data_IF_112751170596
#
_entry.id   IF_112751170596
#
_cell.length_a   1.000
_cell.length_b   1.000
_cell.length_c   1.000
_cell.angle_alpha   90.00
_cell.angle_beta   90.00
_cell.angle_gamma   90.00
#
_symmetry.space_group_name_H-M   'P 1'
#
loop_
_entity.id
_entity.type
_entity.pdbx_description
1 polymer ?
#
# COMPACT_ATOMS: atom_id res chain seq x y z
N UNK A 1 -17.92 -14.99 17.71
CA UNK A 1 -17.40 -14.41 16.08
C UNK A 1 -17.94 -15.47 15.23
N UNK A 2 -19.20 -14.85 15.26
CA UNK A 2 -19.65 -15.91 13.67
C UNK A 2 -20.58 -15.02 13.21
N UNK A 3 -20.48 -15.03 12.00
CA UNK A 3 -21.15 -14.45 10.84
C UNK A 3 -20.63 -12.93 9.84
N UNK A 4 -19.60 -13.83 9.41
CA UNK A 4 -19.30 -12.90 7.80
C UNK A 4 -19.24 -13.71 6.72
N UNK A 5 -19.70 -14.20 5.90
CA UNK A 5 -20.62 -14.81 5.22
C UNK A 5 -18.45 -16.17 4.13
N UNK A 6 -18.54 -17.01 4.08
CA UNK A 6 -17.26 -17.79 3.43
C UNK A 6 -16.89 -16.80 2.65
N UNK A 7 -15.40 -16.23 2.53
CA UNK A 7 -14.44 -15.88 2.15
C UNK A 7 -14.16 -16.92 1.19
N UNK A 8 -14.56 -16.59 -0.33
CA UNK A 8 -14.18 -17.84 -1.63
C UNK A 8 -12.54 -17.21 -1.99
N UNK A 9 -12.13 -17.91 -2.69
CA UNK A 9 -10.93 -17.89 -3.46
C UNK A 9 -10.89 -16.67 -4.09
N UNK A 10 -11.87 -16.32 -4.77
CA UNK A 10 -11.78 -15.08 -5.66
C UNK A 10 -11.82 -13.72 -4.51
N UNK A 11 -12.76 -13.59 -3.78
CA UNK A 11 -12.55 -12.82 -2.40
C UNK A 11 -10.84 -12.41 -2.12
N UNK A 12 -10.42 -14.30 -1.70
CA UNK A 12 -9.37 -13.72 -1.45
C UNK A 12 -7.84 -12.96 -2.46
N UNK A 13 -8.13 -13.35 -3.66
CA UNK A 13 -7.43 -13.04 -4.66
C UNK A 13 -7.84 -11.40 -5.03
N UNK A 14 -8.97 -10.91 -5.07
CA UNK A 14 -9.72 -9.29 -5.12
C UNK A 14 -9.30 -8.50 -3.76
N UNK A 15 -9.33 -9.23 -2.40
CA UNK A 15 -8.50 -8.07 -1.86
C UNK A 15 -7.19 -8.08 -1.54
N UNK A 16 -6.26 -8.93 -2.15
CA UNK A 16 -4.71 -8.62 -2.54
C UNK A 16 -4.14 -7.44 -3.35
N UNK A 17 -4.99 -7.53 -4.37
CA UNK A 17 -5.00 -6.59 -5.80
C UNK A 17 -4.62 -5.00 -4.97
N UNK A 18 -5.62 -4.24 -4.49
CA UNK A 18 -5.76 -3.08 -4.38
C UNK A 18 -4.25 -2.78 -3.62
N UNK A 19 -3.15 -3.56 -2.72
CA UNK A 19 -2.44 -3.75 -2.16
C UNK A 19 -1.37 -3.58 -3.28
N UNK A 20 -1.48 -3.86 -4.63
CA UNK A 20 -0.50 -3.16 -5.76
C UNK A 20 -0.55 -1.30 -5.89
N UNK A 21 -1.14 -0.47 -4.95
CA UNK A 21 -1.43 0.05 -4.77
C UNK A 21 0.00 1.14 -4.43
N UNK A 22 -0.13 0.70 -2.50
CA UNK A 22 1.34 1.15 -1.64
C UNK A 22 2.36 0.91 -2.44
N UNK A 23 2.52 -0.78 -2.67
CA UNK A 23 3.80 -1.12 -3.58
C UNK A 23 3.94 -0.54 -4.20
N UNK A 24 3.25 0.26 -5.40
CA UNK A 24 3.95 0.80 -6.09
C UNK A 24 4.33 2.27 -5.96
N UNK A 25 3.62 2.92 -4.97
CA UNK A 25 3.97 4.22 -4.40
C UNK A 25 5.02 4.18 -3.84
N UNK A 26 5.20 3.54 -2.67
CA UNK A 26 6.41 3.20 -1.82
C UNK A 26 8.03 2.96 -2.59
N UNK A 27 7.80 2.66 -3.88
CA UNK A 27 8.83 2.59 -4.82
C UNK A 27 9.56 3.75 -4.85
N UNK A 28 9.01 5.01 -4.97
CA UNK A 28 9.56 6.39 -4.59
C UNK A 28 10.95 6.32 -3.47
N UNK A 29 10.60 5.82 -2.62
CA UNK A 29 11.27 5.41 -1.01
C UNK A 29 12.28 4.65 -1.01
N UNK A 30 12.26 3.27 -1.99
CA UNK A 30 13.52 2.58 -2.41
C UNK A 30 14.39 2.43 -3.13
N UNK A 31 15.25 3.37 -3.37
CA UNK A 31 15.78 4.12 -4.29
C UNK A 31 17.19 3.56 -3.29
N UNK A 32 17.59 4.52 -2.29
CA UNK A 32 18.35 4.20 -1.33
C UNK A 32 18.86 2.71 -1.35
N UNK A 33 17.81 1.76 -0.44
CA UNK A 33 17.92 0.54 -0.22
C UNK A 33 18.23 -0.80 -1.82
N UNK A 34 17.90 -0.21 -2.94
CA UNK A 34 17.81 -0.68 -3.98
C UNK A 34 19.70 -0.92 -4.65
N UNK A 35 19.65 0.60 -4.47
CA UNK A 35 21.16 0.52 -5.16
C UNK A 35 21.89 0.30 -4.08
N UNK A 36 22.22 -0.43 -2.76
CA UNK A 36 22.84 -0.82 -1.79
C UNK A 36 22.77 -1.98 -2.10
N UNK A 37 21.94 -2.53 -2.98
CA UNK A 37 21.48 -4.13 -2.72
C UNK A 37 20.54 -4.54 -4.32
N UNK A 38 21.51 -4.25 -5.38
CA UNK A 38 20.61 -4.50 -6.91
C UNK A 38 20.20 -5.69 -7.06
N UNK A 39 20.58 -6.50 -6.24
CA UNK A 39 19.86 -8.16 -6.11
C UNK A 39 18.00 -8.12 -5.65
N UNK A 40 17.98 -6.91 -4.92
CA UNK A 40 16.50 -6.78 -5.25
C UNK A 40 15.77 -6.46 -5.78
N UNK A 41 16.43 -5.62 -6.89
CA UNK A 41 15.59 -5.08 -7.56
C UNK A 41 14.84 -6.43 -8.49
N UNK A 42 14.99 -7.18 -8.73
CA UNK A 42 14.98 -8.81 -9.30
C UNK A 42 13.45 -8.96 -8.92
N UNK A 43 13.29 -9.21 -7.35
CA UNK A 43 11.68 -8.73 -6.74
C UNK A 43 10.58 -8.16 -7.47
N UNK A 44 11.08 -7.18 -7.80
CA UNK A 44 9.92 -6.21 -8.57
C UNK A 44 9.92 -6.21 -9.87
N UNK A 45 11.03 -7.04 -10.37
CA UNK A 45 10.77 -6.73 -12.49
C UNK A 45 9.15 -7.40 -12.69
N UNK A 46 8.34 -8.13 -12.01
CA UNK A 46 6.84 -8.14 -12.32
C UNK A 46 6.21 -6.61 -12.18
N UNK A 47 6.77 -5.70 -11.15
CA UNK A 47 5.96 -4.77 -11.34
C UNK A 47 5.90 -3.22 -12.40
N UNK A 48 6.91 -3.92 -12.95
CA UNK A 48 7.63 -2.95 -14.25
C UNK A 48 6.41 -2.57 -15.38
N UNK A 49 5.93 -3.55 -15.72
CA UNK A 49 4.48 -3.00 -16.04
C UNK A 49 3.43 -1.94 -15.55
N UNK A 50 3.10 -1.72 -14.18
CA UNK A 50 2.15 -1.32 -13.83
C UNK A 50 2.76 -0.02 -13.28
N UNK A 51 4.23 0.18 -13.27
CA UNK A 51 5.28 1.46 -12.74
C UNK A 51 5.27 2.24 -14.22
N UNK A 52 4.89 1.76 -15.32
CA UNK A 52 4.74 3.00 -16.69
C UNK A 52 3.50 3.23 -16.91
N UNK A 53 2.48 2.44 -16.30
CA UNK A 53 1.45 2.95 -16.46
C UNK A 53 1.15 3.98 -15.39
N UNK A 54 1.65 3.53 -14.22
CA UNK A 54 0.97 5.05 -12.86
C UNK A 54 2.05 5.93 -13.08
N UNK A 55 3.40 5.75 -13.90
CA UNK A 55 4.34 7.47 -13.86
C UNK A 55 4.14 7.33 -15.64
N UNK A 56 3.34 7.21 -15.93
CA UNK A 56 2.79 7.60 -17.48
C UNK A 56 1.45 8.78 -17.22
N UNK A 57 0.60 8.25 -16.08
CA UNK A 57 -0.60 9.01 -16.00
C UNK A 57 -0.56 10.32 -14.99
N UNK A 58 -0.64 11.43 -15.71
CA UNK A 58 -0.75 12.84 -14.28
C UNK A 58 -1.78 12.19 -13.71
N UNK A 59 -1.22 12.39 -11.86
CA UNK A 59 -2.31 12.15 -10.69
C UNK A 59 -2.91 10.42 -10.60
N UNK A 60 -1.86 9.74 -11.39
CA UNK A 60 -2.76 8.36 -11.59
C UNK A 60 -2.99 7.66 -10.06
N UNK A 61 -2.23 8.28 -9.01
CA UNK A 61 -2.80 7.95 -7.46
C UNK A 61 -3.88 8.18 -6.72
N UNK A 62 -3.91 9.68 -7.33
CA UNK A 62 -5.45 10.15 -7.04
C UNK A 62 -6.58 9.64 -7.75
N UNK A 63 -6.36 9.52 -9.29
CA UNK A 63 -7.51 8.86 -9.77
C UNK A 63 -7.75 7.24 -9.34
N UNK A 64 -6.57 6.52 -8.67
CA UNK A 64 -6.71 5.74 -8.37
C UNK A 64 -7.42 5.29 -7.18
N UNK A 65 -7.33 6.34 -5.82
CA UNK A 65 -7.53 6.24 -4.93
C UNK A 65 -8.98 6.78 -4.76
N UNK A 66 -9.70 7.54 -6.14
CA UNK A 66 -10.87 7.67 -6.00
C UNK A 66 -11.99 6.65 -6.66
N UNK A 67 -11.30 5.90 -7.75
CA UNK A 67 -11.95 4.69 -8.29
C UNK A 67 -11.80 3.67 -6.88
N UNK A 68 -11.07 3.40 -6.06
CA UNK A 68 -10.93 2.12 -5.58
C UNK A 68 -11.88 2.74 -4.11
N UNK A 69 -12.51 3.58 -3.80
CA UNK A 69 -13.21 4.19 -2.84
C UNK A 69 -14.38 4.01 -3.08
N UNK A 70 -14.70 4.84 -4.22
CA UNK A 70 -15.89 4.92 -5.03
C UNK A 70 -16.49 4.27 -4.89
N UNK A 71 -15.38 3.22 -5.86
CA UNK A 71 -16.23 1.73 -6.86
C UNK A 71 -16.03 0.74 -5.88
N UNK A 72 -15.39 0.50 -5.05
CA UNK A 72 -14.92 -0.86 -3.76
C UNK A 72 -15.48 -0.56 -2.38
N UNK A 73 -14.58 0.47 -1.85
CA UNK A 73 -14.82 0.78 -0.44
C UNK A 73 -16.25 0.92 -0.64
N UNK A 74 -17.18 2.42 -0.97
CA UNK A 74 -18.44 2.63 -1.15
C UNK A 74 -19.05 1.66 -1.40
N UNK A 75 -19.29 0.67 -2.10
CA UNK A 75 -20.78 -0.44 -2.79
C UNK A 75 -20.38 -1.73 -1.95
N UNK A 76 -21.85 -1.37 -1.24
CA UNK A 76 -21.81 -2.46 -0.50
C UNK A 76 -22.15 -3.84 -0.93
N UNK A 77 -22.35 -4.05 -2.32
CA UNK A 77 -23.10 -5.39 -3.13
C UNK A 77 -21.07 -5.77 -3.20
N UNK A 78 -20.06 -5.14 -2.93
CA UNK A 78 -18.73 -5.84 -2.98
C UNK A 78 -18.71 -6.68 -1.65
N UNK A 79 -17.90 -7.48 -1.29
CA UNK A 79 -17.64 -8.21 0.02
C UNK A 79 -17.07 -7.19 1.09
N UNK A 80 -17.78 -7.23 2.20
CA UNK A 80 -16.83 -6.45 3.23
C UNK A 80 -15.21 -7.01 3.49
N UNK A 81 -15.00 -8.17 2.97
CA UNK A 81 -13.34 -8.58 2.92
C UNK A 81 -12.71 -7.88 1.93
N UNK A 82 -13.15 -7.57 0.92
CA UNK A 82 -12.53 -7.25 -0.35
C UNK A 82 -12.58 -5.58 0.10
N UNK A 83 -13.79 -4.83 0.69
CA UNK A 83 -13.74 -3.81 0.71
C UNK A 83 -12.97 -3.40 2.54
N UNK A 84 -12.81 -4.07 2.82
CA UNK A 84 -11.67 -3.68 4.49
C UNK A 84 -10.48 -4.03 3.67
N UNK A 85 -9.26 -4.75 3.07
CA UNK A 85 -8.65 -4.90 2.53
C UNK A 85 -8.21 -3.55 1.30
N UNK A 86 -9.17 -3.41 0.67
CA UNK A 86 -8.67 -2.39 0.01
C UNK A 86 -8.94 -0.99 0.87
N UNK A 87 -9.57 -0.46 1.53
CA UNK A 87 -9.63 0.59 1.93
C UNK A 87 -7.96 0.78 3.48
N UNK A 88 -7.91 -0.59 3.82
CA UNK A 88 -6.17 -0.61 4.42
C UNK A 88 -5.03 -0.27 3.32
N UNK A 89 -5.46 -0.95 2.02
CA UNK A 89 -4.71 -0.26 1.11
C UNK A 89 -4.34 1.26 1.21
N UNK A 90 -5.71 1.57 1.06
CA UNK A 90 -5.51 3.48 0.50
C UNK A 90 -5.11 4.18 1.97
N UNK A 91 -5.20 3.54 3.16
CA UNK A 91 -4.80 4.14 4.14
C UNK A 91 -3.45 3.74 3.99
N UNK A 92 -2.91 2.81 3.53
CA UNK A 92 -1.15 2.88 3.46
C UNK A 92 -0.77 3.47 2.49
N UNK A 93 -1.68 3.95 1.23
CA UNK A 93 -1.12 4.95 0.47
C UNK A 93 -1.10 6.48 0.92
N UNK A 94 -2.12 6.68 1.99
CA UNK A 94 -2.03 8.01 2.35
C UNK A 94 -1.44 8.37 3.25
N UNK A 95 -0.89 7.13 4.02
CA UNK A 95 0.82 6.92 4.67
C UNK A 95 1.94 7.46 3.55
N UNK A 96 2.12 6.73 3.11
CA UNK A 96 3.33 7.16 1.87
C UNK A 96 3.35 8.37 1.29
N UNK A 97 1.97 8.85 1.08
CA UNK A 97 1.92 10.76 0.96
C UNK A 97 2.44 11.40 2.01
N UNK A 98 1.80 10.88 3.14
CA UNK A 98 2.60 12.27 4.49
C UNK A 98 3.97 12.09 4.12
N UNK A 99 4.35 10.70 4.66
CA UNK A 99 5.63 10.76 4.36
C UNK A 99 6.50 11.61 3.48
N UNK A 100 5.86 11.22 2.05
CA UNK A 100 6.39 12.52 1.02
C UNK A 100 6.31 13.88 1.08
N UNK A 101 5.13 14.01 1.65
CA UNK A 101 5.43 15.38 2.09
C UNK A 101 6.59 15.73 3.38
N UNK A 102 6.64 15.07 4.15
CA UNK A 102 7.74 15.08 5.24
C UNK A 102 8.95 14.79 5.08
N UNK A 103 9.31 13.73 3.83
CA UNK A 103 10.57 13.80 3.13
C UNK A 103 11.33 15.37 2.46
N UNK A 104 10.03 15.70 1.79
CA UNK A 104 10.22 16.90 0.68
C UNK A 104 10.51 17.99 1.70
N UNK A 105 10.11 18.25 2.97
CA UNK A 105 10.31 19.62 4.41
C UNK A 105 12.09 18.75 4.66
N UNK A 106 12.34 17.79 5.21
CA UNK A 106 13.57 17.27 6.14
C UNK A 106 14.83 17.53 4.82
N UNK A 107 13.94 17.01 3.81
CA UNK A 107 15.28 17.37 2.31
C UNK A 107 15.98 19.11 1.84
N UNK A 108 15.13 19.96 2.77
CA UNK A 108 15.48 21.11 2.46
C UNK A 108 16.86 21.65 3.55
N UNK A 109 17.11 20.32 4.42
CA UNK A 109 18.17 20.86 5.57
C UNK A 109 19.56 20.20 4.65
N UNK A 110 20.74 20.72 4.65
CA UNK A 110 21.86 20.90 4.10
C UNK A 110 22.70 19.28 4.19
N UNK A 111 22.40 19.30 5.75
CA UNK A 111 23.47 18.20 6.72
C UNK A 111 23.14 16.93 7.19
N UNK A 112 21.86 17.05 6.29
CA UNK A 112 20.75 15.38 6.56
C UNK A 112 21.13 14.45 6.12
N UNK A 113 22.67 14.18 5.06
CA UNK A 113 22.44 13.07 3.80
C UNK A 113 21.93 11.27 4.60
N UNK A 114 22.41 11.12 5.80
CA UNK A 114 22.58 10.12 6.59
C UNK A 114 21.01 9.89 7.18
N UNK A 115 20.39 10.85 7.58
CA UNK A 115 19.30 10.52 7.87
C UNK A 115 18.13 10.70 6.89
N UNK A 116 18.68 11.44 5.89
CA UNK A 116 17.17 11.24 5.04
C UNK A 116 17.29 9.75 4.30
N UNK A 117 18.47 9.14 3.91
CA UNK A 117 18.79 7.64 3.42
C UNK A 117 17.88 6.95 4.97
N UNK A 118 18.21 6.80 6.13
CA UNK A 118 17.76 5.94 6.59
C UNK A 118 16.32 6.06 6.97
N UNK A 119 15.75 7.39 6.79
CA UNK A 119 14.23 7.54 6.74
C UNK A 119 13.81 7.32 5.59
N UNK A 120 14.00 6.85 4.52
CA UNK A 120 13.48 6.82 2.93
C UNK A 120 13.55 4.92 3.42
N UNK A 121 15.09 4.84 3.46
CA UNK A 121 14.50 3.09 3.83
C UNK A 121 13.97 2.43 4.80
N UNK A 122 13.58 3.39 6.24
CA UNK A 122 12.65 2.82 7.04
C UNK A 122 11.04 2.65 6.56
N UNK A 123 10.71 4.04 5.65
CA UNK A 123 9.45 3.84 5.07
C UNK A 123 9.10 2.82 4.02
N UNK A 124 10.40 2.29 2.77
CA UNK A 124 10.43 1.69 2.07
C UNK A 124 10.20 0.20 2.79
N UNK A 125 11.10 -0.51 3.57
CA UNK A 125 11.10 -1.42 4.52
C UNK A 125 9.87 -1.42 5.41
N UNK A 126 9.10 -0.25 5.84
CA UNK A 126 8.22 -0.24 6.50
C UNK A 126 6.92 -0.94 5.80
N UNK A 127 7.01 -0.04 5.03
CA UNK A 127 5.49 0.06 4.03
C UNK A 127 5.15 -1.47 3.17
N UNK A 128 6.57 -1.79 2.98
CA UNK A 128 6.89 -3.47 2.12
C UNK A 128 6.53 -4.70 3.30
N UNK A 129 6.41 -4.73 4.38
CA UNK A 129 6.07 -5.18 5.11
C UNK A 129 4.48 -5.86 5.45
N UNK A 130 4.31 -4.12 5.60
CA UNK A 130 3.01 -3.79 6.20
C UNK A 130 2.19 -4.94 4.76
N UNK A 131 2.30 -4.35 3.55
CA UNK A 131 1.96 -5.03 2.18
C UNK A 131 2.23 -6.11 2.51
N UNK A 132 3.14 -6.65 2.16
CA UNK A 132 3.20 -8.52 2.41
C UNK A 132 2.61 -9.15 3.19
N UNK A 133 2.71 -8.15 4.74
CA UNK A 133 1.71 -9.04 5.49
C UNK A 133 0.48 -9.00 5.32
N UNK A 134 -0.13 -8.12 4.66
CA UNK A 134 -1.59 -8.05 4.32
C UNK A 134 -2.06 -8.71 3.46
N UNK A 135 -1.04 -9.00 2.52
CA UNK A 135 -1.70 -9.89 1.58
C UNK A 135 -1.25 -11.22 1.74
N UNK A 136 -0.48 -11.69 2.43
CA UNK A 136 -0.47 -13.06 3.09
C UNK A 136 -1.85 -13.30 4.26
N UNK A 137 -2.21 -12.62 4.62
CA UNK A 137 -3.03 -12.65 5.59
C UNK A 137 -4.62 -12.57 4.78
N UNK A 138 -4.31 -12.13 3.89
CA UNK A 138 -5.42 -11.74 2.53
C UNK A 138 -5.86 -13.54 1.93
N UNK A 139 -4.40 -13.75 1.38
CA UNK A 139 -4.43 -15.24 0.30
C UNK A 139 -4.73 -16.09 1.60
N UNK A 140 -4.90 -16.11 2.72
CA UNK A 140 -5.46 -16.81 3.73
C UNK A 140 -6.74 -16.84 4.24
N UNK A 141 -7.23 -15.67 3.96
CA UNK A 141 -8.72 -15.37 4.18
C UNK A 141 -8.78 -14.99 5.28
N UNK A 142 -7.47 -14.42 6.17
CA UNK A 142 -7.89 -13.15 7.33
C UNK A 142 -7.95 -11.69 7.25
N UNK A 143 -8.35 -11.26 8.00
CA UNK A 143 -7.74 -9.74 7.95
C UNK A 143 -6.75 -9.75 9.06
N UNK A 144 -5.82 -8.62 7.92
CA UNK A 144 -4.60 -8.09 8.28
C UNK A 144 -4.37 -7.21 9.43
N UNK A 145 -4.34 -7.39 10.81
CA UNK A 145 -4.69 -6.22 11.49
C UNK A 145 -3.15 -5.77 12.19
N UNK A 146 -2.87 -4.34 11.08
CA UNK A 146 -1.60 -3.89 11.90
C UNK A 146 -2.37 -2.76 12.62
N UNK A 147 -1.53 -2.63 13.81
CA UNK A 147 -2.17 -1.43 15.13
C UNK A 147 -2.64 0.08 14.72
N UNK A 148 -2.96 0.44 15.01
CA UNK A 148 -3.75 2.01 14.19
C UNK A 148 -4.39 2.08 12.70
N UNK A 149 -3.99 1.41 11.78
CA UNK A 149 -4.40 1.31 10.96
C UNK A 149 -5.92 0.28 10.32
N UNK A 150 -6.08 -0.64 10.95
CA UNK A 150 -6.91 -1.90 10.99
C UNK A 150 -8.34 -0.85 11.43
N UNK A 151 -8.14 -0.27 12.61
CA UNK A 151 -8.44 0.30 13.57
C UNK A 151 -9.57 1.24 12.66
N UNK A 152 -8.87 2.56 12.13
CA UNK A 152 -9.26 2.77 11.06
C UNK A 152 -10.07 2.76 10.40
N UNK A 153 -9.97 1.66 9.62
CA UNK A 153 -11.00 0.98 8.71
C UNK A 153 -12.05 0.49 9.16
N UNK A 154 -11.76 -0.08 10.18
CA UNK A 154 -13.21 -0.87 11.10
C UNK A 154 -14.28 0.23 10.99
N UNK A 155 -13.10 1.82 11.50
CA UNK A 155 -14.34 2.90 11.37
C UNK A 155 -14.80 3.82 10.61
N UNK A 156 -14.56 3.18 8.84
CA UNK A 156 -14.49 3.62 7.45
C UNK A 156 -15.97 2.41 6.58
N UNK A 157 -15.11 1.56 7.39
CA UNK A 157 -15.83 0.47 6.86
C UNK A 157 -16.56 -0.54 7.48
N UNK A 158 -18.19 0.27 7.64
CA UNK A 158 -19.27 0.10 8.67
C UNK A 158 -20.37 -1.58 7.18
#
# INVERSE_FOLDING_TARGET
>A
MTWRGSTTIKDRIFACLPYLLPLIEVFAFGEFLLRQFPVLQLLFLPLIPLLRIYYGVRYAGLIIFFVLWLLVVRNEKINHFIRFNTMQAILLDIIIFLFSILTDIVGLIPTGGFAIQTLYTTIFIGIIAAVVYSVANSLLGRYAEIPAISDAVYMQVR
#
